data_IF_864677487798
#
_entry.id   IF_864677487798
#
_cell.length_a   1.000
_cell.length_b   1.000
_cell.length_c   1.000
_cell.angle_alpha   90.00
_cell.angle_beta   90.00
_cell.angle_gamma   90.00
#
_symmetry.space_group_name_H-M   'P 1'
#
loop_
_entity.id
_entity.type
_entity.pdbx_description
1 polymer ?
#
# COMPACT_ATOMS: atom_id res chain seq x y z
N UNK A 1 -13.33 0.79 -44.87
CA UNK A 1 -13.01 -0.92 -45.04
C UNK A 1 -12.28 -1.49 -43.77
N UNK A 2 -13.01 -2.60 -43.52
CA UNK A 2 -12.94 -3.34 -41.98
C UNK A 2 -11.84 -4.14 -42.60
N UNK A 3 -10.34 -4.69 -41.60
CA UNK A 3 -10.18 -5.86 -41.52
C UNK A 3 -10.08 -5.85 -40.04
N UNK A 4 -10.67 -6.79 -39.81
CA UNK A 4 -10.92 -8.31 -38.48
C UNK A 4 -10.16 -9.06 -39.07
N UNK A 5 -9.33 -9.22 -37.68
CA UNK A 5 -8.56 -10.45 -37.45
C UNK A 5 -8.53 -11.06 -36.16
N UNK A 6 -9.97 -12.18 -36.02
CA UNK A 6 -10.57 -12.64 -35.28
C UNK A 6 -9.36 -13.96 -35.23
N UNK A 7 -8.66 -14.33 -34.22
CA UNK A 7 -7.87 -15.50 -33.68
C UNK A 7 -9.22 -16.59 -33.35
N UNK A 8 -10.06 -17.16 -33.91
CA UNK A 8 -10.49 -18.18 -33.33
C UNK A 8 -9.35 -19.66 -33.19
N UNK A 9 -9.88 -19.96 -31.76
CA UNK A 9 -8.74 -21.20 -31.56
C UNK A 9 -10.27 -22.29 -31.29
N UNK A 10 -9.98 -22.97 -31.58
CA UNK A 10 -11.16 -24.36 -32.15
C UNK A 10 -10.63 -25.45 -31.61
N UNK A 11 -11.23 -25.53 -30.24
CA UNK A 11 -10.31 -26.86 -29.83
C UNK A 11 -11.74 -28.12 -29.87
N UNK A 12 -11.34 -28.82 -30.49
CA UNK A 12 -11.59 -29.75 -31.54
C UNK A 12 -11.69 -31.39 -30.02
N UNK A 13 -13.11 -31.19 -29.80
CA UNK A 13 -13.28 -32.44 -28.80
C UNK A 13 -13.77 -33.72 -29.76
N UNK A 14 -12.63 -34.47 -29.71
CA UNK A 14 -12.66 -36.17 -29.74
C UNK A 14 -13.09 -36.96 -29.07
N UNK A 15 -14.41 -37.27 -29.09
CA UNK A 15 -15.45 -38.15 -28.14
C UNK A 15 -14.81 -39.62 -28.93
N UNK A 16 -13.98 -40.54 -28.49
CA UNK A 16 -13.74 -41.75 -29.11
C UNK A 16 -14.13 -42.62 -27.86
N UNK A 17 -15.81 -43.29 -27.94
CA UNK A 17 -16.54 -44.30 -27.37
C UNK A 17 -15.88 -45.74 -28.20
N UNK A 18 -15.44 -46.52 -27.39
CA UNK A 18 -15.19 -48.31 -27.94
C UNK A 18 -14.16 -49.00 -26.76
N UNK A 19 -14.62 -49.55 -25.51
CA UNK A 19 -15.85 -50.65 -26.16
C UNK A 19 -14.50 -51.86 -26.43
N UNK A 20 -13.97 -52.77 -25.90
CA UNK A 20 -13.58 -53.67 -26.10
C UNK A 20 -12.11 -54.40 -24.90
N UNK A 21 -12.50 -55.97 -24.29
CA UNK A 21 -12.09 -55.98 -23.50
C UNK A 21 -10.58 -57.11 -24.44
N UNK A 22 -9.52 -56.76 -23.35
CA UNK A 22 -8.34 -57.35 -23.30
C UNK A 22 -7.31 -57.38 -22.04
N UNK A 23 -7.13 -57.96 -21.04
CA UNK A 23 -6.06 -58.36 -20.22
C UNK A 23 -4.79 -58.33 -20.06
N UNK A 24 -4.04 -57.24 -19.91
CA UNK A 24 -2.48 -57.11 -19.70
C UNK A 24 -2.21 -56.37 -18.57
N UNK A 25 -0.84 -56.40 -17.93
CA UNK A 25 -0.73 -56.59 -16.69
C UNK A 25 -0.70 -54.90 -16.02
N UNK A 26 -0.53 -55.38 -14.59
CA UNK A 26 -0.91 -54.18 -13.64
C UNK A 26 -0.30 -52.83 -13.82
N UNK A 27 -0.75 -51.65 -14.39
CA UNK A 27 -0.13 -50.56 -13.93
C UNK A 27 0.38 -50.59 -12.76
N UNK A 28 1.82 -49.75 -12.59
CA UNK A 28 2.07 -48.78 -11.23
C UNK A 28 1.03 -48.37 -10.44
N UNK A 29 0.48 -48.60 -9.22
CA UNK A 29 -0.47 -47.85 -8.95
C UNK A 29 0.28 -46.70 -8.51
N UNK A 30 -1.02 -45.22 -8.79
CA UNK A 30 -0.17 -43.98 -8.68
C UNK A 30 -0.27 -43.60 -7.10
N UNK A 31 1.40 -43.55 -6.91
CA UNK A 31 1.47 -43.14 -5.51
C UNK A 31 0.90 -41.77 -5.01
N UNK A 32 0.14 -41.79 -3.67
CA UNK A 32 -0.55 -41.14 -3.06
C UNK A 32 -0.10 -39.82 -3.70
N UNK A 33 -0.51 -38.93 -4.86
CA UNK A 33 0.51 -37.09 -4.29
C UNK A 33 -0.07 -36.85 -3.24
N UNK A 34 0.89 -36.41 -2.33
CA UNK A 34 1.05 -35.70 -1.07
C UNK A 34 -0.14 -33.94 -1.15
N UNK A 35 -1.28 -34.36 -0.53
CA UNK A 35 -2.55 -33.45 -0.84
C UNK A 35 -2.11 -32.02 -0.34
N UNK A 36 -2.32 -31.07 -0.94
CA UNK A 36 -2.40 -29.71 -0.41
C UNK A 36 -3.34 -29.17 0.42
N UNK A 37 -3.58 -27.73 0.85
CA UNK A 37 -4.37 -27.22 1.03
C UNK A 37 -3.94 -26.08 0.60
N UNK A 38 -5.04 -25.36 0.12
CA UNK A 38 -6.01 -24.11 -0.03
C UNK A 38 -5.56 -23.18 1.01
N UNK A 39 -4.36 -22.25 1.26
CA UNK A 39 -4.96 -21.22 2.22
C UNK A 39 -5.14 -19.46 1.96
N UNK A 40 -5.92 -19.13 2.31
CA UNK A 40 -6.09 -17.40 1.79
C UNK A 40 -5.98 -16.95 2.58
N UNK A 41 -5.24 -15.60 2.42
CA UNK A 41 -5.03 -14.31 3.05
C UNK A 41 -5.87 -13.14 2.78
N UNK A 42 -6.44 -12.51 3.98
CA UNK A 42 -7.58 -11.57 3.58
C UNK A 42 -7.23 -10.21 4.91
N UNK A 43 -7.47 -9.06 4.41
CA UNK A 43 -7.35 -7.78 4.87
C UNK A 43 -8.51 -7.63 3.90
N UNK A 44 -8.56 -7.03 2.45
CA UNK A 44 -8.57 -7.72 1.44
C UNK A 44 -8.37 -8.36 0.66
N UNK A 45 -8.74 -9.27 -0.58
CA UNK A 45 -8.20 -10.15 -1.02
C UNK A 45 -6.91 -9.61 -1.48
N UNK A 46 -5.71 -10.48 -0.75
CA UNK A 46 -4.16 -10.18 -0.83
C UNK A 46 -3.75 -10.64 -2.11
N UNK A 47 -3.19 -9.96 -3.10
CA UNK A 47 -2.75 -10.37 -4.28
C UNK A 47 -1.04 -9.79 -4.02
N UNK A 48 -0.24 -11.26 -4.53
CA UNK A 48 1.24 -11.00 -4.26
C UNK A 48 2.04 -10.76 -2.95
N UNK A 49 1.21 -11.07 -2.24
CA UNK A 49 1.95 -11.08 -1.02
C UNK A 49 2.66 -12.41 -0.61
N UNK A 50 3.75 -12.52 -0.39
CA UNK A 50 4.49 -13.38 -0.06
C UNK A 50 4.54 -14.35 1.43
N UNK A 51 3.95 -15.58 1.02
CA UNK A 51 4.00 -16.44 1.94
C UNK A 51 5.04 -17.58 2.32
N UNK A 52 4.99 -17.82 3.31
CA UNK A 52 6.44 -18.78 4.30
C UNK A 52 5.63 -19.36 5.57
N UNK A 53 6.21 -20.26 6.15
CA UNK A 53 5.71 -21.61 7.10
C UNK A 53 6.78 -21.40 8.01
N UNK A 54 6.70 -21.62 9.48
CA UNK A 54 7.22 -21.79 10.55
C UNK A 54 7.14 -22.97 11.49
N UNK A 55 7.72 -23.26 12.19
CA UNK A 55 7.62 -24.05 12.93
C UNK A 55 6.90 -23.61 14.34
N UNK A 56 7.69 -22.25 14.21
CA UNK A 56 7.29 -21.75 16.16
C UNK A 56 7.64 -20.05 15.49
N UNK A 57 7.53 -19.09 16.33
CA UNK A 57 7.45 -17.79 16.23
C UNK A 57 8.89 -17.77 16.70
N UNK A 58 9.61 -16.55 15.88
CA UNK A 58 10.86 -16.54 15.20
C UNK A 58 11.65 -17.33 15.08
N UNK A 59 11.55 -18.23 14.39
CA UNK A 59 12.08 -19.34 13.60
C UNK A 59 12.17 -19.25 12.10
N UNK A 60 12.94 -19.31 11.94
CA UNK A 60 12.96 -19.19 10.32
C UNK A 60 12.34 -19.72 9.43
N UNK A 61 11.88 -18.89 8.21
CA UNK A 61 10.51 -19.15 7.52
C UNK A 61 11.14 -19.36 6.31
N UNK A 62 10.56 -20.82 5.87
CA UNK A 62 10.77 -21.38 4.80
C UNK A 62 10.02 -20.83 3.82
N UNK A 63 10.15 -20.19 2.82
CA UNK A 63 9.45 -19.42 1.54
C UNK A 63 8.58 -20.73 0.82
N UNK A 64 7.35 -20.33 0.87
CA UNK A 64 6.56 -21.06 -0.12
C UNK A 64 6.24 -20.27 -1.60
N UNK A 65 5.45 -19.20 -1.81
CA UNK A 65 5.24 -18.54 -3.41
C UNK A 65 4.29 -17.62 -2.79
N UNK A 66 3.68 -17.23 -3.51
CA UNK A 66 2.88 -15.36 -3.81
C UNK A 66 1.48 -15.98 -3.50
N UNK A 67 0.66 -15.30 -3.20
CA UNK A 67 -0.63 -15.86 -3.83
C UNK A 67 -1.21 -14.88 -4.91
N UNK A 68 -2.30 -15.53 -5.30
CA UNK A 68 -3.34 -14.80 -6.68
C UNK A 68 -4.17 -13.61 -6.41
N UNK A 69 -4.52 -13.66 -6.94
CA UNK A 69 -5.47 -12.83 -6.62
C UNK A 69 -7.05 -12.22 -5.71
N UNK A 70 -7.46 -13.69 -5.82
CA UNK A 70 -8.31 -14.49 -4.60
C UNK A 70 -7.64 -14.35 -3.32
N UNK A 71 -6.03 -14.03 -3.25
CA UNK A 71 -5.80 -14.19 -1.70
C UNK A 71 -5.03 -15.82 -1.79
N UNK A 72 -5.19 -16.31 -2.89
CA UNK A 72 -5.45 -17.91 -2.57
C UNK A 72 -3.30 -18.28 -2.84
N UNK A 73 -3.26 -19.22 -1.73
CA UNK A 73 -2.27 -20.26 -2.29
C UNK A 73 -2.61 -21.31 -1.95
N UNK A 74 -1.64 -22.33 -2.31
CA UNK A 74 -1.41 -23.73 -2.00
C UNK A 74 -0.08 -24.39 -1.53
N UNK A 75 -0.56 -24.39 -0.16
CA UNK A 75 0.81 -25.38 0.86
C UNK A 75 0.79 -26.71 0.93
N UNK A 76 1.85 -27.59 0.75
CA UNK A 76 2.05 -29.30 0.66
C UNK A 76 1.40 -29.65 2.10
N UNK A 77 1.28 -30.54 1.96
CA UNK A 77 0.87 -31.34 3.50
C UNK A 77 1.88 -31.72 4.03
N UNK A 78 3.24 -31.25 3.60
CA UNK A 78 4.40 -31.48 4.83
C UNK A 78 4.82 -30.25 5.34
N UNK A 79 4.01 -29.64 5.01
CA UNK A 79 4.08 -28.20 6.27
C UNK A 79 2.80 -28.19 7.25
N UNK A 80 1.80 -29.39 6.97
CA UNK A 80 1.00 -29.26 7.89
C UNK A 80 1.26 -29.23 9.46
N UNK A 81 0.30 -28.59 10.06
CA UNK A 81 0.81 -28.13 11.57
C UNK A 81 2.07 -26.80 12.19
N UNK A 82 2.01 -26.36 10.47
CA UNK A 82 3.28 -25.07 10.40
C UNK A 82 2.47 -23.90 10.99
N UNK A 83 3.18 -23.14 11.02
CA UNK A 83 2.15 -21.35 11.02
C UNK A 83 2.26 -21.29 9.99
N UNK A 84 1.12 -20.49 9.20
CA UNK A 84 1.31 -19.95 7.84
C UNK A 84 1.60 -18.46 7.88
N UNK A 85 2.51 -18.00 7.54
CA UNK A 85 3.01 -16.14 7.97
C UNK A 85 2.58 -15.81 6.44
N UNK A 86 2.10 -14.78 6.48
CA UNK A 86 1.85 -13.95 5.22
C UNK A 86 2.57 -12.52 4.93
N UNK A 87 3.46 -12.45 4.30
CA UNK A 87 4.34 -11.20 4.44
C UNK A 87 3.89 -10.20 2.96
N UNK A 88 3.01 -9.11 3.49
CA UNK A 88 2.17 -7.89 2.83
C UNK A 88 3.19 -6.75 2.38
N UNK A 89 3.51 -6.63 1.23
CA UNK A 89 4.64 -6.10 0.89
C UNK A 89 4.88 -4.76 0.37
N UNK A 90 4.97 -3.08 0.93
CA UNK A 90 4.44 -2.18 -0.29
C UNK A 90 5.00 -1.87 -1.12
N UNK A 91 4.84 -1.39 -2.08
CA UNK A 91 4.81 -1.45 -3.58
C UNK A 91 5.10 -2.73 -4.55
N UNK A 92 4.30 -3.82 -3.67
CA UNK A 92 4.45 -4.88 -4.23
C UNK A 92 2.91 -5.72 -4.33
N UNK A 93 2.33 -5.99 -3.13
CA UNK A 93 1.67 -6.46 -2.70
C UNK A 93 -0.02 -5.73 -3.18
N UNK A 94 -1.00 -5.91 -3.88
CA UNK A 94 -2.29 -5.53 -3.68
C UNK A 94 -3.41 -6.07 -3.03
N UNK A 95 -4.42 -5.44 -2.32
CA UNK A 95 -5.25 -5.45 -1.73
C UNK A 95 -6.37 -5.58 -2.62
N UNK A 96 -7.88 -6.50 -3.12
CA UNK A 96 -8.74 -6.07 -3.67
C UNK A 96 -9.50 -4.69 -3.13
N UNK A 97 -9.40 -4.26 -1.77
CA UNK A 97 -10.04 -2.79 -1.03
C UNK A 97 -9.30 -1.94 -1.58
N UNK A 98 -8.30 -1.88 -2.41
CA UNK A 98 -7.64 -0.52 -2.73
C UNK A 98 -7.19 -0.33 -4.00
N UNK A 99 -7.00 0.88 -4.50
CA UNK A 99 -6.18 1.23 -5.26
C UNK A 99 -4.91 0.85 -5.82
N UNK A 100 -4.28 -0.15 -6.23
CA UNK A 100 -2.89 -0.14 -6.60
C UNK A 100 -2.22 -1.21 -5.78
N UNK A 101 -1.12 -0.88 -5.36
CA UNK A 101 -0.08 -1.11 -4.41
C UNK A 101 -0.06 -0.97 -3.00
N UNK A 102 -0.26 -1.78 -2.14
CA UNK A 102 -0.54 -1.47 -0.61
C UNK A 102 0.99 -0.18 -0.29
N UNK A 103 0.72 0.59 0.43
CA UNK A 103 1.63 1.72 0.87
C UNK A 103 2.18 1.28 2.01
N UNK A 104 1.92 0.24 2.72
CA UNK A 104 2.66 -0.40 4.18
C UNK A 104 2.81 -1.67 4.18
N UNK A 105 4.19 -1.96 4.79
CA UNK A 105 4.08 -3.49 4.72
C UNK A 105 4.01 -4.17 6.02
N UNK A 106 3.32 -5.53 6.24
CA UNK A 106 2.84 -5.52 7.64
C UNK A 106 3.13 -7.09 7.69
N UNK A 107 3.09 -7.90 8.55
CA UNK A 107 2.65 -9.16 8.72
C UNK A 107 1.82 -10.26 9.39
N UNK A 108 0.69 -10.64 8.66
CA UNK A 108 -0.10 -11.44 9.23
C UNK A 108 0.12 -13.30 9.25
N UNK A 109 -0.40 -13.85 10.39
CA UNK A 109 -0.14 -15.29 10.64
C UNK A 109 -1.58 -16.04 10.77
N UNK A 110 -1.53 -17.35 10.50
CA UNK A 110 -2.67 -18.36 10.55
C UNK A 110 -2.75 -18.74 12.18
N UNK A 111 -3.92 -18.68 12.27
CA UNK A 111 -4.22 -19.27 14.37
C UNK A 111 -3.97 -20.71 13.70
N UNK A 112 -3.73 -21.77 14.54
CA UNK A 112 -3.40 -23.20 14.59
C UNK A 112 -4.47 -23.63 13.94
N UNK A 113 -4.43 -24.25 12.52
CA UNK A 113 -5.26 -25.11 11.82
C UNK A 113 -5.87 -24.08 10.64
N UNK A 114 -5.89 -22.72 10.88
CA UNK A 114 -6.64 -21.98 10.13
C UNK A 114 -6.08 -22.10 8.88
N UNK A 115 -7.17 -21.81 7.84
CA UNK A 115 -6.94 -22.13 6.45
C UNK A 115 -6.83 -20.69 6.06
N UNK A 116 -7.63 -20.03 6.80
CA UNK A 116 -7.66 -18.38 6.27
C UNK A 116 -7.17 -17.43 7.47
N UNK A 117 -5.88 -16.66 6.48
CA UNK A 117 -4.81 -15.95 7.45
C UNK A 117 -5.80 -14.14 7.34
N UNK A 118 -6.08 -14.12 8.65
CA UNK A 118 -6.83 -12.53 8.80
C UNK A 118 -6.23 -11.32 9.45
N UNK A 119 -6.51 -10.26 10.15
CA UNK A 119 -5.82 -9.82 11.40
C UNK A 119 -6.55 -10.10 12.82
N UNK A 120 -7.81 -10.92 12.87
CA UNK A 120 -7.98 -11.53 13.98
C UNK A 120 -7.26 -13.20 13.89
N UNK A 121 -7.15 -14.26 13.24
CA UNK A 121 -5.81 -15.08 13.29
C UNK A 121 -4.93 -14.68 13.73
N UNK A 122 -4.01 -13.70 13.50
CA UNK A 122 -3.24 -12.96 13.50
C UNK A 122 -3.04 -12.79 15.16
N UNK A 123 -4.09 -12.28 15.59
CA UNK A 123 -4.40 -11.50 17.33
C UNK A 123 -3.91 -12.86 18.24
N UNK A 124 -5.08 -14.31 17.39
CA UNK A 124 -4.99 -15.31 18.18
C UNK A 124 -4.02 -15.93 18.26
N UNK A 125 -2.42 -15.70 17.18
CA UNK A 125 -1.60 -16.33 17.10
C UNK A 125 -0.27 -15.73 17.95
N UNK A 126 -1.02 -14.35 17.81
CA UNK A 126 0.27 -13.27 18.94
C UNK A 126 -0.05 -13.59 20.69
N UNK A 127 -1.38 -13.90 20.80
CA UNK A 127 -1.92 -14.46 22.11
C UNK A 127 -2.39 -15.82 22.73
N UNK A 128 -1.35 -16.32 23.25
CA UNK A 128 -1.96 -17.62 23.74
C UNK A 128 -2.27 -17.76 24.31
N UNK A 129 -3.16 -16.63 24.98
CA UNK A 129 -4.48 -16.81 26.08
C UNK A 129 -5.74 -16.36 25.91
N UNK A 130 -5.63 -16.38 24.35
CA UNK A 130 -7.02 -15.45 23.87
C UNK A 130 -7.33 -16.73 22.54
N UNK A 131 -8.57 -17.49 22.39
CA UNK A 131 -9.17 -18.27 21.06
C UNK A 131 -9.53 -17.01 20.24
N UNK A 132 -9.60 -17.77 19.31
CA UNK A 132 -10.69 -16.79 18.00
C UNK A 132 -12.27 -16.73 18.33
N UNK A 133 -12.75 -17.77 19.74
CA UNK A 133 -13.96 -17.04 20.21
C UNK A 133 -14.04 -16.06 21.15
N UNK A 134 -13.10 -16.09 22.11
CA UNK A 134 -12.69 -14.90 23.05
C UNK A 134 -12.64 -13.69 22.03
N UNK A 135 -11.80 -13.33 20.77
CA UNK A 135 -11.76 -12.20 20.12
C UNK A 135 -13.14 -12.27 19.46
N UNK A 136 -13.78 -12.86 19.08
CA UNK A 136 -15.02 -12.52 18.58
C UNK A 136 -16.02 -11.97 19.25
N UNK A 137 -15.86 -12.59 20.55
CA UNK A 137 -17.03 -12.34 21.40
C UNK A 137 -16.36 -10.67 22.24
N UNK A 138 -15.23 -10.45 22.61
CA UNK A 138 -14.63 -9.12 22.45
C UNK A 138 -15.23 -8.00 21.56
N UNK A 139 -15.12 -8.49 20.19
CA UNK A 139 -15.26 -7.32 19.33
C UNK A 139 -16.76 -7.42 18.71
N UNK A 140 -17.62 -8.35 19.18
CA UNK A 140 -19.17 -8.52 19.37
C UNK A 140 -19.40 -8.65 17.93
N UNK A 141 -18.83 -10.26 17.47
CA UNK A 141 -18.99 -10.76 15.89
C UNK A 141 -18.96 -12.38 16.33
N UNK A 142 -19.09 -12.94 15.18
CA UNK A 142 -19.01 -14.34 15.66
C UNK A 142 -17.66 -15.04 15.01
N UNK A 143 -17.71 -16.40 16.05
CA UNK A 143 -16.51 -16.74 15.60
C UNK A 143 -16.29 -17.40 14.18
N UNK A 144 -17.67 -17.74 13.76
CA UNK A 144 -17.74 -18.19 11.54
C UNK A 144 -17.06 -16.83 10.90
N UNK A 145 -17.39 -15.52 11.47
CA UNK A 145 -17.31 -14.47 10.57
C UNK A 145 -15.49 -14.08 10.92
N UNK A 146 -14.78 -14.14 12.21
CA UNK A 146 -13.41 -13.99 12.21
C UNK A 146 -12.44 -15.15 11.51
N UNK A 147 -13.14 -16.46 11.67
CA UNK A 147 -12.32 -17.25 11.19
C UNK A 147 -12.47 -17.70 9.79
N UNK A 148 -13.50 -17.28 9.06
CA UNK A 148 -13.84 -18.13 7.56
C UNK A 148 -13.28 -16.49 6.73
N UNK A 149 -14.11 -16.58 5.50
CA UNK A 149 -13.70 -15.42 4.34
C UNK A 149 -14.95 -14.63 4.51
N UNK A 150 -14.41 -13.13 5.48
CA UNK A 150 -15.91 -12.35 5.59
C UNK A 150 -15.69 -11.53 4.77
N UNK A 151 -15.19 -11.67 3.41
CA UNK A 151 -15.54 -10.77 2.33
C UNK A 151 -16.36 -11.61 1.68
N UNK A 152 -16.50 -12.72 1.44
CA UNK A 152 -17.46 -13.82 0.92
C UNK A 152 -18.48 -14.11 1.87
N UNK A 153 -18.54 -13.92 3.18
CA UNK A 153 -19.93 -14.16 4.01
C UNK A 153 -20.52 -12.17 3.94
N UNK A 154 -20.15 -11.53 3.50
CA UNK A 154 -20.68 -10.35 3.60
C UNK A 154 -20.89 -9.65 4.40
N UNK A 155 -20.00 -9.84 5.44
CA UNK A 155 -19.60 -9.23 7.05
C UNK A 155 -19.48 -8.00 6.58
N UNK A 156 -19.87 -6.70 7.16
CA UNK A 156 -18.92 -5.69 6.64
C UNK A 156 -18.38 -5.06 7.83
N UNK A 157 -18.51 -5.32 9.27
CA UNK A 157 -18.19 -4.74 10.68
C UNK A 157 -16.67 -5.78 10.78
N UNK A 158 -16.62 -7.08 10.10
CA UNK A 158 -15.14 -7.81 10.26
C UNK A 158 -14.76 -7.47 9.00
N UNK A 159 -15.07 -6.99 8.18
CA UNK A 159 -14.09 -6.60 6.91
C UNK A 159 -13.18 -5.20 7.20
N UNK A 160 -14.67 -4.00 7.90
CA UNK A 160 -14.26 -3.32 8.33
C UNK A 160 -13.29 -2.75 9.19
N UNK A 161 -13.52 -3.44 10.45
CA UNK A 161 -12.17 -3.76 11.53
C UNK A 161 -10.97 -4.80 11.03
N UNK A 162 -11.39 -5.35 10.09
CA UNK A 162 -9.75 -6.08 9.68
C UNK A 162 -9.23 -4.82 9.22
N UNK A 163 -9.81 -4.41 8.01
CA UNK A 163 -9.05 -3.73 6.85
C UNK A 163 -8.15 -2.17 7.98
N UNK A 164 -9.15 -1.76 8.86
CA UNK A 164 -8.45 -0.61 9.69
C UNK A 164 -7.47 -1.32 10.43
N UNK A 165 -7.42 -2.61 11.06
CA UNK A 165 -6.61 -3.09 12.18
C UNK A 165 -5.19 -3.41 11.44
N UNK A 166 -5.35 -3.56 10.29
CA UNK A 166 -4.09 -4.28 9.60
C UNK A 166 -3.04 -2.68 9.81
N UNK A 167 -3.39 -1.29 9.17
CA UNK A 167 -2.99 -0.44 9.96
C UNK A 167 -2.01 0.09 10.65
N UNK A 168 -2.48 -1.06 11.53
CA UNK A 168 -1.20 -0.81 13.12
C UNK A 168 -0.10 -2.13 13.08
N UNK A 169 -0.27 -2.52 12.44
CA UNK A 169 0.43 -4.02 11.99
C UNK A 169 1.98 -3.81 11.79
N UNK A 170 2.51 -4.01 12.31
CA UNK A 170 4.35 -4.35 12.33
C UNK A 170 4.80 -5.28 10.80
N UNK A 171 5.74 -4.74 10.51
CA UNK A 171 6.52 -5.25 9.50
C UNK A 171 7.42 -6.90 10.01
N UNK A 172 7.27 -6.92 11.12
CA UNK A 172 7.37 -8.53 11.96
C UNK A 172 6.76 -8.03 13.05
N UNK A 173 5.81 -9.71 13.08
CA UNK A 173 5.42 -10.14 13.70
C UNK A 173 5.70 -10.39 15.55
N UNK A 174 7.13 -10.54 15.42
CA UNK A 174 7.84 -10.87 16.44
C UNK A 174 7.48 -9.29 17.71
N UNK A 175 7.06 -7.66 16.99
CA UNK A 175 7.21 -6.75 17.35
C UNK A 175 5.62 -5.77 17.69
N UNK A 176 5.17 -6.88 17.45
CA UNK A 176 3.55 -6.32 17.70
C UNK A 176 2.86 -7.14 18.66
N UNK A 177 2.59 -5.17 19.58
CA UNK A 177 1.81 -6.08 20.86
C UNK A 177 0.32 -6.79 20.99
N UNK A 178 0.20 -7.69 21.02
CA UNK A 178 -0.91 -8.51 20.50
C UNK A 178 -2.25 -7.50 21.42
N UNK A 179 -1.80 -7.15 22.51
CA UNK A 179 -2.71 -6.74 23.66
C UNK A 179 -3.51 -5.32 22.73
N UNK A 180 -2.10 -4.39 22.78
CA UNK A 180 -3.03 -3.13 22.21
C UNK A 180 -4.10 -3.25 20.93
N UNK A 181 -2.86 -3.94 20.04
CA UNK A 181 -3.93 -4.06 19.17
C UNK A 181 -5.39 -4.56 19.02
N UNK A 182 -5.42 -5.98 20.43
CA UNK A 182 -6.36 -5.93 20.35
C UNK A 182 -7.73 -4.75 21.25
N UNK A 183 -7.24 -4.48 21.98
CA UNK A 183 -7.69 -2.44 22.73
C UNK A 183 -8.15 -2.10 21.36
N UNK A 184 -7.37 -1.60 20.34
CA UNK A 184 -7.76 -1.24 19.12
C UNK A 184 -8.94 -1.43 18.63
N UNK A 185 -8.94 -2.79 18.13
CA UNK A 185 -10.02 -3.77 17.63
C UNK A 185 -10.90 -3.04 18.17
N UNK A 186 -11.10 -3.39 19.73
CA UNK A 186 -12.40 -3.07 20.52
C UNK A 186 -12.91 -1.64 20.06
N UNK A 187 -12.05 -0.91 20.37
CA UNK A 187 -12.28 0.70 20.14
C UNK A 187 -12.69 0.90 18.58
N UNK A 188 -12.43 0.24 17.59
CA UNK A 188 -12.53 0.08 16.12
C UNK A 188 -14.20 -0.59 16.22
N UNK A 189 -14.59 -1.68 16.69
CA UNK A 189 -15.96 -2.13 17.09
C UNK A 189 -16.75 -1.34 17.80
N UNK A 190 -16.14 -0.57 18.52
CA UNK A 190 -16.96 0.34 19.68
C UNK A 190 -17.70 1.25 18.66
N UNK A 191 -16.55 2.06 17.84
CA UNK A 191 -16.82 2.99 16.99
C UNK A 191 -17.57 2.75 16.50
N UNK A 192 -17.86 1.52 15.69
CA UNK A 192 -19.12 1.12 14.45
C UNK A 192 -20.45 1.47 15.01
N UNK A 193 -20.27 0.89 16.40
CA UNK A 193 -21.38 0.77 17.17
C UNK A 193 -22.09 1.78 17.30
N UNK A 194 -20.97 3.23 17.92
CA UNK A 194 -21.57 4.12 18.33
C UNK A 194 -21.73 5.64 17.31
N UNK A 195 -20.85 5.45 16.19
CA UNK A 195 -20.70 6.44 15.54
C UNK A 195 -21.05 6.23 14.14
N UNK A 196 -20.76 4.94 13.54
CA UNK A 196 -20.99 5.00 11.73
C UNK A 196 -22.73 4.06 11.64
N UNK A 197 -22.66 3.05 13.06
CA UNK A 197 -24.26 3.04 13.15
C UNK A 197 -25.08 3.48 12.72
N UNK A 198 -24.97 5.38 13.74
CA UNK A 198 -26.07 6.23 13.98
C UNK A 198 -25.73 7.15 12.88
N UNK A 199 -24.96 7.17 11.65
CA UNK A 199 -25.26 7.86 10.61
C UNK A 199 -25.65 7.45 9.48
N UNK A 200 -26.13 5.98 9.61
CA UNK A 200 -26.08 4.95 8.49
C UNK A 200 -25.41 5.07 7.70
N UNK A 201 -24.13 5.08 7.38
CA UNK A 201 -23.33 5.23 7.01
C UNK A 201 -23.09 3.52 6.18
N UNK A 202 -23.19 3.50 4.84
CA UNK A 202 -22.67 1.88 4.73
C UNK A 202 -21.31 1.44 5.00
N UNK A 203 -20.63 0.50 5.86
CA UNK A 203 -19.40 0.14 6.43
C UNK A 203 -18.48 -0.18 5.03
N UNK A 204 -19.07 -0.25 3.75
CA UNK A 204 -18.39 -0.92 2.87
C UNK A 204 -17.47 0.07 2.28
N UNK A 205 -18.25 1.39 2.15
CA UNK A 205 -17.83 2.77 1.57
C UNK A 205 -16.80 3.66 2.69
N UNK A 206 -16.83 3.32 3.60
CA UNK A 206 -16.02 4.11 4.63
C UNK A 206 -14.88 3.67 5.31
N UNK A 207 -13.60 4.18 5.42
CA UNK A 207 -12.63 3.93 6.15
C UNK A 207 -12.32 4.52 7.25
N UNK A 208 -11.72 3.51 8.28
CA UNK A 208 -11.70 4.43 9.82
C UNK A 208 -9.80 4.33 9.59
N UNK A 209 -9.31 5.55 10.34
CA UNK A 209 -8.30 5.95 10.47
C UNK A 209 -8.10 6.05 12.06
N UNK A 210 -6.58 5.70 12.68
CA UNK A 210 -6.15 5.23 13.68
C UNK A 210 -4.90 6.20 14.03
N UNK A 211 -5.96 7.50 14.42
CA UNK A 211 -4.26 8.64 15.27
C UNK A 211 -3.37 8.46 16.05
N UNK A 212 -3.04 9.44 16.34
CA UNK A 212 -2.22 9.30 17.47
C UNK A 212 -3.05 9.46 18.75
N UNK A 213 -2.73 8.56 19.74
CA UNK A 213 -3.33 7.99 21.00
C UNK A 213 -4.36 6.91 20.99
N UNK A 214 -4.73 6.66 19.66
CA UNK A 214 -5.65 5.83 19.37
C UNK A 214 -7.00 6.94 19.08
N UNK A 215 -6.67 7.64 18.69
CA UNK A 215 -8.12 8.48 18.24
C UNK A 215 -8.77 8.42 16.73
N UNK A 216 -10.00 7.81 16.99
CA UNK A 216 -10.74 7.46 15.63
C UNK A 216 -11.44 8.15 14.82
N UNK A 217 -11.29 8.26 13.78
CA UNK A 217 -11.93 8.98 12.70
C UNK A 217 -11.79 8.51 11.66
N UNK A 218 -12.74 8.84 10.71
CA UNK A 218 -13.79 8.40 9.18
C UNK A 218 -13.46 9.32 8.12
N UNK A 219 -13.63 8.72 7.00
CA UNK A 219 -13.68 9.39 5.36
C UNK A 219 -14.57 8.36 4.69
N UNK A 220 -15.13 8.81 3.41
CA UNK A 220 -15.35 7.69 2.50
C UNK A 220 -13.91 7.24 1.94
N UNK A 221 -14.22 5.96 1.75
CA UNK A 221 -13.14 5.08 1.32
C UNK A 221 -13.18 5.57 -0.13
N UNK A 222 -11.96 5.41 -0.78
CA UNK A 222 -11.48 5.31 -1.61
C UNK A 222 -11.28 4.20 -2.33
N UNK A 223 -12.14 3.43 -3.16
CA UNK A 223 -11.74 2.11 -3.64
C UNK A 223 -11.14 2.32 -5.24
N UNK A 224 -11.50 3.55 -6.15
CA UNK A 224 -10.49 3.60 -7.30
C UNK A 224 -10.28 5.16 -7.29
N UNK A 225 -9.38 5.43 -8.64
CA UNK A 225 -8.66 6.47 -8.86
C UNK A 225 -9.96 7.36 -9.07
N UNK A 226 -10.98 6.95 -9.59
CA UNK A 226 -12.18 7.86 -9.86
C UNK A 226 -12.31 8.45 -8.18
N UNK A 227 -12.39 7.76 -7.55
CA UNK A 227 -12.95 8.00 -6.06
C UNK A 227 -11.99 8.99 -5.35
N UNK A 228 -10.84 8.62 -5.66
CA UNK A 228 -9.59 9.79 -5.71
C UNK A 228 -9.91 10.91 -6.40
N UNK A 229 -9.37 11.33 -7.49
CA UNK A 229 -9.30 11.86 -8.42
C UNK A 229 -10.87 12.64 -8.69
N UNK A 230 -12.51 12.76 -8.76
CA UNK A 230 -13.37 13.31 -9.01
C UNK A 230 -13.66 13.17 -7.58
N UNK A 231 -14.45 15.07 -7.36
CA UNK A 231 -14.85 15.39 -5.73
C UNK A 231 -16.36 15.49 -6.17
N UNK A 232 -17.34 14.82 -5.33
CA UNK A 232 -18.79 14.06 -5.56
C UNK A 232 -19.19 15.73 -5.28
N UNK A 233 -18.89 16.25 -4.65
CA UNK A 233 -19.45 17.61 -4.39
C UNK A 233 -18.81 18.82 -5.34
N UNK A 234 -18.14 18.60 -7.09
CA UNK A 234 -17.42 18.97 -7.63
C UNK A 234 -17.07 20.40 -7.72
N UNK A 235 -16.72 20.33 -6.25
CA UNK A 235 -15.79 21.79 -6.06
C UNK A 235 -14.23 22.13 -5.29
N UNK A 236 -14.18 20.99 -5.44
CA UNK A 236 -12.30 21.06 -5.18
C UNK A 236 -11.79 20.36 -5.88
N UNK A 237 -10.86 21.53 -7.00
CA UNK A 237 -9.37 20.93 -7.59
C UNK A 237 -8.71 19.96 -7.31
N UNK A 238 -8.28 19.16 -7.41
CA UNK A 238 -6.61 18.32 -6.80
C UNK A 238 -5.78 19.87 -7.29
N UNK A 239 -4.46 19.78 -6.60
CA UNK A 239 -3.42 20.29 -6.51
C UNK A 239 -2.37 19.17 -7.28
N UNK A 240 -1.96 19.82 -8.42
CA UNK A 240 -0.76 19.01 -9.03
C UNK A 240 0.56 20.01 -9.49
N UNK A 241 1.94 18.96 -8.80
CA UNK A 241 2.92 19.65 -9.08
C UNK A 241 3.92 18.81 -9.59
N UNK A 242 4.87 19.02 -10.51
CA UNK A 242 6.26 17.97 -10.62
C UNK A 242 7.19 17.98 -9.60
N UNK A 243 7.89 16.54 -9.82
CA UNK A 243 9.20 16.32 -8.50
C UNK A 243 10.74 16.93 -9.67
N UNK A 244 10.06 16.97 -10.96
CA UNK A 244 11.10 17.97 -11.82
C UNK A 244 11.23 19.02 -11.43
N UNK A 245 12.69 19.75 -11.12
CA UNK A 245 12.59 20.76 -10.58
C UNK A 245 12.82 21.77 -12.00
N UNK A 246 13.16 21.66 -13.02
CA UNK A 246 12.81 21.95 -14.37
C UNK A 246 11.32 22.13 -14.34
N UNK A 247 10.87 21.88 -14.57
CA UNK A 247 9.09 21.27 -14.97
C UNK A 247 8.47 22.34 -14.14
N UNK A 248 8.81 21.99 -12.65
CA UNK A 248 8.29 22.69 -11.57
C UNK A 248 8.16 24.61 -11.27
N UNK A 249 9.34 24.54 -12.48
CA UNK A 249 9.56 26.05 -12.64
C UNK A 249 8.81 26.45 -13.17
N UNK A 250 8.61 25.86 -14.84
CA UNK A 250 8.00 26.55 -15.10
C UNK A 250 6.49 26.85 -15.37
N UNK A 251 6.29 25.29 -14.78
CA UNK A 251 4.80 24.90 -14.20
C UNK A 251 3.86 25.46 -13.14
N UNK A 252 4.83 25.57 -12.16
CA UNK A 252 4.22 25.82 -10.83
C UNK A 252 3.33 24.42 -10.51
N UNK A 253 2.18 25.03 -9.40
CA UNK A 253 1.83 24.19 -9.01
C UNK A 253 0.29 24.92 -9.42
N UNK A 254 -0.48 23.98 -10.42
CA UNK A 254 -1.76 23.89 -10.73
C UNK A 254 -2.48 23.18 -10.77
N UNK A 255 -3.91 23.59 -10.83
CA UNK A 255 -5.07 22.88 -9.96
C UNK A 255 -5.99 22.48 -11.25
N UNK A 256 -6.23 21.10 -11.07
CA UNK A 256 -7.19 20.39 -12.33
C UNK A 256 -8.27 19.93 -11.34
N UNK A 257 -9.92 20.12 -11.97
CA UNK A 257 -10.98 19.31 -11.79
C UNK A 257 -10.90 18.04 -12.27
N UNK A 258 -11.44 16.88 -11.81
CA UNK A 258 -12.06 15.87 -12.53
C UNK A 258 -13.53 15.86 -12.30
N UNK A 259 -14.31 15.75 -13.43
CA UNK A 259 -15.58 15.85 -13.41
C UNK A 259 -16.65 14.47 -14.36
N UNK A 260 -17.26 13.73 -13.89
CA UNK A 260 -17.69 12.77 -15.00
C UNK A 260 -16.64 12.35 -16.34
N UNK A 261 -15.62 11.72 -15.77
CA UNK A 261 -14.60 11.73 -17.03
C UNK A 261 -14.41 12.54 -18.02
N UNK A 262 -14.31 13.84 -17.35
CA UNK A 262 -13.74 14.90 -17.90
C UNK A 262 -12.47 15.49 -16.81
N UNK A 263 -11.62 16.36 -17.67
CA UNK A 263 -11.07 17.16 -17.37
C UNK A 263 -11.09 18.61 -17.30
N UNK A 264 -10.72 19.75 -16.43
CA UNK A 264 -11.44 20.92 -16.24
C UNK A 264 -10.01 21.24 -15.89
N UNK A 265 -9.06 22.36 -16.80
CA UNK A 265 -8.34 23.16 -15.92
C UNK A 265 -8.68 24.71 -16.16
N UNK A 266 -8.42 25.47 -15.01
CA UNK A 266 -9.03 26.72 -15.17
C UNK A 266 -10.71 26.78 -15.05
N UNK A 267 -11.61 25.90 -14.80
CA UNK A 267 -13.26 25.86 -15.46
C UNK A 267 -13.01 25.62 -16.62
N UNK A 268 -12.03 25.65 -17.74
CA UNK A 268 -12.19 25.15 -19.10
C UNK A 268 -12.17 23.49 -19.55
N UNK A 269 -13.15 22.64 -20.58
CA UNK A 269 -12.63 21.49 -20.56
C UNK A 269 -11.43 21.37 -21.46
N UNK A 270 -10.59 20.54 -20.51
CA UNK A 270 -9.22 20.26 -21.59
C UNK A 270 -9.32 18.88 -22.22
N UNK A 271 -9.83 17.77 -21.49
CA UNK A 271 -10.07 16.49 -22.28
C UNK A 271 -10.95 15.75 -21.38
N UNK A 272 -11.54 14.73 -22.35
CA UNK A 272 -11.61 13.45 -21.42
C UNK A 272 -10.87 12.39 -21.04
N UNK A 273 -11.50 11.75 -20.18
CA UNK A 273 -10.95 10.48 -19.59
C UNK A 273 -10.90 9.25 -18.98
N UNK A 274 -11.03 8.13 -18.98
CA UNK A 274 -11.15 6.63 -18.84
C UNK A 274 -9.84 6.38 -18.01
N UNK A 275 -10.72 5.41 -16.37
CA UNK A 275 -9.86 4.61 -16.05
C UNK A 275 -9.83 3.04 -16.30
N UNK A 276 -8.61 2.08 -16.27
CA UNK A 276 -7.99 1.26 -16.52
C UNK A 276 -7.23 0.59 -15.18
N UNK A 277 -7.77 -0.04 -14.03
CA UNK A 277 -7.37 -0.61 -13.28
C UNK A 277 -6.36 0.81 -12.51
N UNK A 278 -5.02 1.10 -12.86
CA UNK A 278 -4.40 2.07 -11.88
C UNK A 278 -4.29 2.90 -13.04
N UNK A 279 -4.75 3.13 -14.20
CA UNK A 279 -4.09 3.91 -15.07
C UNK A 279 -5.12 4.86 -15.53
N UNK A 280 -4.93 6.03 -15.36
CA UNK A 280 -5.99 7.10 -16.04
C UNK A 280 -5.21 7.30 -17.44
N UNK A 281 -6.19 7.06 -18.80
CA UNK A 281 -6.24 7.22 -19.81
C UNK A 281 -6.75 8.45 -20.10
N UNK A 282 -6.21 9.47 -21.01
CA UNK A 282 -6.75 10.89 -20.73
C UNK A 282 -6.69 10.79 -22.41
N UNK A 283 -7.72 11.16 -23.46
CA UNK A 283 -8.17 11.20 -24.65
C UNK A 283 -7.23 12.05 -25.54
N UNK A 284 -6.43 11.63 -26.50
CA UNK A 284 -5.19 12.47 -27.16
C UNK A 284 -4.46 12.52 -26.92
N UNK A 285 -3.99 12.10 -25.05
CA UNK A 285 -2.50 12.15 -24.81
C UNK A 285 -1.76 11.46 -24.58
N UNK A 286 -2.44 10.25 -23.67
CA UNK A 286 -1.76 9.44 -23.28
C UNK A 286 -2.47 8.41 -21.90
N UNK A 287 -1.55 8.00 -20.92
CA UNK A 287 -2.00 7.18 -19.96
C UNK A 287 -1.06 7.61 -18.67
N UNK A 288 -1.62 7.86 -18.09
CA UNK A 288 -0.63 7.89 -16.84
C UNK A 288 -0.59 6.66 -15.65
N UNK A 289 -0.04 6.18 -15.09
CA UNK A 289 -0.07 5.59 -14.22
C UNK A 289 -0.18 6.38 -12.68
N UNK A 290 -1.18 5.67 -11.79
CA UNK A 290 -1.19 5.95 -10.88
C UNK A 290 -0.44 5.26 -9.28
N UNK A 291 -0.21 5.89 -8.89
CA UNK A 291 0.27 5.30 -7.25
C UNK A 291 -0.35 5.88 -6.54
N UNK A 292 -1.21 5.35 -5.44
CA UNK A 292 -2.27 5.76 -4.13
C UNK A 292 -1.62 5.15 -3.33
N UNK A 293 -1.25 6.57 -2.55
CA UNK A 293 -0.66 6.44 -1.30
C UNK A 293 -0.99 7.06 0.13
N UNK A 294 -2.37 8.29 -0.13
CA UNK A 294 -3.18 8.08 0.86
C UNK A 294 -4.40 8.68 0.61
N UNK A 295 -5.69 9.06 1.18
CA UNK A 295 -6.61 9.90 1.10
C UNK A 295 -6.80 11.31 0.30
N UNK A 296 -5.32 11.58 1.07
CA UNK A 296 -4.87 13.06 0.45
C UNK A 296 -4.07 12.99 -0.53
N UNK A 297 -3.23 12.42 -1.12
CA UNK A 297 -2.24 12.11 -2.26
C UNK A 297 -2.36 10.89 -2.63
N UNK A 298 -1.73 11.13 -4.30
CA UNK A 298 -1.53 10.00 -5.18
C UNK A 298 -0.60 10.43 -5.99
N UNK A 299 0.21 9.77 -6.53
CA UNK A 299 1.63 9.71 -7.39
C UNK A 299 0.88 9.70 -8.60
N UNK A 300 1.21 10.37 -9.94
CA UNK A 300 0.92 10.04 -11.20
C UNK A 300 2.25 9.55 -12.22
N UNK A 301 2.57 9.10 -12.65
CA UNK A 301 3.41 8.60 -13.44
C UNK A 301 3.37 8.46 -14.88
N UNK A 302 3.56 9.70 -15.78
CA UNK A 302 3.60 9.86 -17.14
C UNK A 302 4.38 9.14 -17.99
N UNK A 303 4.24 8.47 -18.99
CA UNK A 303 4.68 8.13 -19.93
C UNK A 303 5.88 8.46 -20.48
N UNK A 304 6.13 10.24 -20.14
CA UNK A 304 7.11 10.86 -20.28
C UNK A 304 8.31 10.52 -18.98
N UNK A 305 7.83 9.96 -18.37
CA UNK A 305 9.06 9.92 -17.12
C UNK A 305 9.18 11.09 -15.76
N UNK A 306 7.82 12.16 -16.21
CA UNK A 306 7.89 12.84 -15.39
C UNK A 306 6.93 13.18 -13.70
N UNK A 307 7.48 12.39 -12.56
CA UNK A 307 6.47 12.22 -11.45
C UNK A 307 5.89 13.51 -11.36
N UNK A 308 4.17 13.43 -11.14
CA UNK A 308 3.40 14.52 -10.46
C UNK A 308 3.10 13.96 -9.34
N UNK A 309 3.16 14.85 -8.23
CA UNK A 309 2.20 14.69 -6.75
C UNK A 309 1.10 15.30 -7.35
N UNK A 310 -0.08 14.36 -6.88
CA UNK A 310 -1.20 14.98 -7.17
C UNK A 310 -2.23 14.49 -5.83
N UNK A 311 -2.60 15.84 -5.50
CA UNK A 311 -3.11 16.15 -3.86
C UNK A 311 -4.78 16.38 -3.49
N UNK A 312 -4.99 16.20 -3.01
CA UNK A 312 -6.56 16.99 -2.45
C UNK A 312 -6.62 18.38 -1.35
N UNK A 313 -5.37 18.37 -1.18
CA UNK A 313 -5.03 19.89 -0.74
C UNK A 313 -3.80 20.77 -1.64
N UNK A 314 -4.12 22.18 -1.07
CA UNK A 314 -3.09 23.01 -2.12
C UNK A 314 -1.90 23.11 -1.74
N UNK A 315 -1.36 22.55 -2.88
CA UNK A 315 0.46 22.48 -2.43
C UNK A 315 1.40 23.88 -2.24
N UNK A 316 0.40 24.83 -2.56
CA UNK A 316 0.73 26.22 -2.57
C UNK A 316 1.06 26.78 -1.37
N UNK A 317 -0.44 26.52 -0.36
CA UNK A 317 -0.68 26.77 0.58
C UNK A 317 -0.36 25.73 2.07
N UNK A 318 -0.59 24.30 2.11
CA UNK A 318 -0.78 23.42 2.55
C UNK A 318 1.16 23.45 3.20
N UNK A 319 1.05 23.25 4.54
CA UNK A 319 2.49 23.02 5.24
C UNK A 319 1.85 22.13 6.67
N UNK A 320 2.84 21.55 6.69
CA UNK A 320 2.51 20.55 7.98
C UNK A 320 3.96 21.10 8.92
N UNK A 321 4.22 21.29 10.19
CA UNK A 321 5.43 21.23 11.02
C UNK A 321 5.72 20.14 11.26
N UNK A 322 7.78 19.92 10.86
CA UNK A 322 7.72 19.12 11.82
C UNK A 322 8.21 19.26 13.20
N UNK A 323 7.80 18.34 13.97
CA UNK A 323 8.44 18.25 15.25
C UNK A 323 10.01 17.38 15.12
N UNK A 324 10.11 17.36 16.65
CA UNK A 324 11.11 16.46 16.69
C UNK A 324 10.77 14.81 17.47
N UNK A 325 9.32 14.56 17.33
CA UNK A 325 8.75 13.64 17.86
C UNK A 325 8.54 12.61 16.19
N UNK A 326 8.46 13.55 15.26
CA UNK A 326 8.28 13.06 14.34
C UNK A 326 9.46 11.96 13.23
N UNK A 327 10.87 12.94 13.44
CA UNK A 327 11.29 12.19 12.97
C UNK A 327 12.29 11.81 13.60
N UNK A 328 13.34 12.19 15.19
CA UNK A 328 13.98 11.63 15.99
C UNK A 328 13.84 9.73 16.19
N UNK A 329 14.79 9.40 16.26
CA UNK A 329 15.06 7.47 15.90
C UNK A 329 13.96 6.74 14.41
N UNK A 330 13.92 7.67 13.87
CA UNK A 330 12.97 7.20 12.12
C UNK A 330 14.46 7.06 11.09
N UNK A 331 13.83 6.78 10.20
CA UNK A 331 14.66 6.46 8.89
C UNK A 331 13.76 6.61 7.78
N UNK A 332 14.46 7.72 7.17
CA UNK A 332 13.61 7.91 5.59
C UNK A 332 13.92 7.77 4.44
N UNK A 333 13.28 7.15 3.56
CA UNK A 333 13.55 7.31 2.05
C UNK A 333 13.22 8.36 0.93
N UNK A 334 14.48 9.61 0.79
CA UNK A 334 14.44 10.39 0.69
C UNK A 334 14.36 9.50 -1.18
N UNK A 335 13.31 10.39 -1.88
CA UNK A 335 13.57 10.45 -3.39
C UNK A 335 13.23 11.54 -4.42
N UNK A 336 13.75 11.82 -4.82
CA UNK A 336 13.85 13.14 -5.60
C UNK A 336 14.17 13.52 -7.63
N UNK A 337 14.06 14.36 -8.33
CA UNK A 337 14.55 14.54 -9.41
C UNK A 337 16.02 15.67 -9.41
N UNK A 338 16.86 15.09 -9.34
CA UNK A 338 18.00 16.02 -9.14
C UNK A 338 18.29 16.31 -10.66
N UNK A 339 17.91 16.34 -11.50
CA UNK A 339 18.08 16.83 -13.26
C UNK A 339 18.34 18.31 -12.76
N UNK A 340 19.05 19.09 -13.77
CA UNK A 340 18.75 20.62 -13.82
C UNK A 340 18.34 20.71 -15.34
N UNK A 341 17.61 19.89 -16.08
CA UNK A 341 16.86 20.13 -17.10
C UNK A 341 15.51 19.01 -17.14
N UNK A 342 15.00 19.07 -18.23
CA UNK A 342 13.62 18.07 -18.09
C UNK A 342 14.16 16.79 -18.34
N UNK A 343 15.22 16.29 -18.52
CA UNK A 343 15.55 14.91 -18.37
C UNK A 343 15.72 14.21 -17.06
N UNK A 344 14.80 13.26 -17.09
CA UNK A 344 14.95 12.87 -15.28
C UNK A 344 16.23 12.09 -15.08
N UNK A 345 16.69 12.60 -13.78
CA UNK A 345 17.83 12.06 -13.03
C UNK A 345 17.12 11.39 -11.40
N UNK A 346 16.86 10.49 -11.32
CA UNK A 346 16.34 10.27 -9.86
C UNK A 346 17.51 9.72 -8.96
N UNK A 347 17.42 10.44 -7.93
CA UNK A 347 18.17 10.36 -6.98
C UNK A 347 17.23 9.66 -5.60
N UNK A 348 18.56 8.62 -4.68
CA UNK A 348 17.49 8.29 -3.62
C UNK A 348 19.12 8.00 -2.86
N UNK A 349 18.37 8.34 -1.36
CA UNK A 349 19.34 8.40 -0.14
C UNK A 349 17.92 7.60 1.12
N UNK A 350 19.18 7.76 1.99
CA UNK A 350 18.23 7.23 3.45
C UNK A 350 19.06 8.02 4.32
N UNK A 351 18.23 8.52 4.80
CA UNK A 351 18.26 9.50 6.07
C UNK A 351 17.97 9.03 7.67
N UNK A 352 18.85 8.46 8.18
CA UNK A 352 18.38 7.92 9.73
C UNK A 352 18.32 9.17 10.36
N UNK A 353 17.64 9.51 11.18
CA UNK A 353 17.63 10.24 12.27
C UNK A 353 18.03 9.76 13.70
N UNK A 354 19.25 10.27 14.17
CA UNK A 354 19.93 9.68 15.68
C UNK A 354 18.75 10.21 16.30
N UNK A 355 18.96 9.83 17.58
CA UNK A 355 18.64 10.41 19.29
C UNK A 355 19.25 11.54 19.41
N UNK A 356 20.45 11.78 18.91
CA UNK A 356 21.39 12.73 19.61
C UNK A 356 21.48 14.02 18.92
N UNK A 357 20.34 14.15 17.76
CA UNK A 357 20.01 15.67 17.39
C UNK A 357 21.22 15.31 15.89
N UNK A 358 21.54 14.19 15.47
CA UNK A 358 22.16 14.05 14.07
C UNK A 358 21.47 13.06 12.93
N UNK A 359 21.46 13.62 11.69
CA UNK A 359 21.64 12.51 10.73
C UNK A 359 22.44 11.69 9.82
N UNK A 360 22.21 10.34 9.58
CA UNK A 360 23.00 10.00 9.28
C UNK A 360 22.66 9.78 7.48
N UNK A 361 23.41 9.92 6.54
CA UNK A 361 22.83 10.40 5.49
C UNK A 361 23.18 8.96 4.49
N UNK A 362 22.75 7.72 3.67
CA UNK A 362 23.08 7.03 3.28
C UNK A 362 22.74 6.69 2.05
N UNK A 363 24.08 6.78 1.14
CA UNK A 363 23.71 6.34 -0.64
C UNK A 363 24.29 5.37 -1.20
N UNK A 364 23.75 4.87 -2.02
CA UNK A 364 24.60 3.92 -2.77
C UNK A 364 26.07 4.03 -3.47
N UNK A 365 26.97 3.02 -2.80
CA UNK A 365 28.35 3.06 -3.18
C UNK A 365 29.24 4.45 -3.29
N UNK A 366 28.61 5.45 -1.81
CA UNK A 366 29.00 6.55 -1.28
C UNK A 366 29.58 6.27 0.40
N UNK A 367 30.44 6.99 0.89
CA UNK A 367 30.37 6.68 2.04
C UNK A 367 29.32 7.57 2.81
N UNK A 368 29.12 6.88 3.43
CA UNK A 368 27.88 7.31 5.00
C UNK A 368 28.17 8.85 5.48
N UNK A 369 27.71 9.28 5.47
CA UNK A 369 27.80 11.01 6.12
C UNK A 369 26.85 11.73 7.46
N UNK A 370 27.04 12.01 8.28
CA UNK A 370 26.88 12.40 9.53
C UNK A 370 27.00 13.78 10.15
N UNK A 371 25.96 14.65 9.94
CA UNK A 371 25.55 15.37 9.99
C UNK A 371 24.46 16.19 11.37
N UNK A 372 24.85 17.50 12.26
CA UNK A 372 23.93 17.42 13.17
C UNK A 372 22.49 18.14 12.22
N UNK A 373 21.09 17.88 12.88
CA UNK A 373 20.15 19.02 12.16
C UNK A 373 19.85 19.44 13.09
N UNK A 374 18.71 20.48 13.22
CA UNK A 374 17.88 21.50 13.96
C UNK A 374 16.77 21.05 13.66
N UNK A 375 15.59 22.25 14.12
CA UNK A 375 14.31 21.81 13.79
C UNK A 375 14.04 23.21 14.07
N UNK A 376 13.55 23.86 12.79
CA UNK A 376 13.16 25.48 13.29
C UNK A 376 12.00 25.67 12.31
N UNK A 377 11.02 26.48 13.36
CA UNK A 377 9.85 26.91 11.83
C UNK A 377 9.11 25.44 11.58
N UNK A 378 9.18 24.89 11.91
CA UNK A 378 8.59 23.58 11.32
C UNK A 378 9.16 22.88 10.27
N UNK A 379 10.72 23.39 9.92
CA UNK A 379 11.49 23.01 8.82
C UNK A 379 12.80 21.98 9.41
N UNK A 380 13.29 21.15 8.62
CA UNK A 380 14.70 20.35 9.31
C UNK A 380 15.32 20.81 8.77
N UNK A 381 16.13 21.80 9.28
CA UNK A 381 17.80 21.89 8.39
C UNK A 381 19.29 21.48 8.56
N UNK A 382 19.50 21.26 7.64
CA UNK A 382 20.81 20.14 7.71
C UNK A 382 21.90 20.57 7.00
N UNK A 383 23.15 21.29 7.73
CA UNK A 383 24.54 21.87 6.98
C UNK A 383 25.69 21.26 6.48
N UNK A 384 24.65 20.78 5.39
CA UNK A 384 25.77 19.65 4.22
C UNK A 384 26.74 20.22 3.28
N UNK A 385 26.78 21.43 3.32
CA UNK A 385 27.79 22.32 2.02
C UNK A 385 29.00 22.02 2.38
N UNK A 386 29.63 21.84 3.62
CA UNK A 386 30.51 21.59 3.61
C UNK A 386 31.46 19.86 3.59
N UNK A 387 29.96 19.44 3.08
CA UNK A 387 30.59 17.64 2.57
C UNK A 387 30.68 17.61 1.60
N UNK A 388 31.81 16.48 1.30
CA UNK A 388 32.09 15.51 -0.56
C UNK A 388 30.77 15.65 -0.40
N UNK A 389 30.43 15.72 -1.62
CA UNK A 389 29.31 15.42 -2.64
C UNK A 389 27.95 16.20 -2.88
N UNK A 390 28.09 17.21 -1.45
CA UNK A 390 26.68 18.30 -1.22
C UNK A 390 27.61 19.55 -1.53
N UNK A 391 26.40 20.57 -2.54
CA UNK A 391 26.35 22.02 -3.10
C UNK A 391 25.61 22.67 -2.61
N UNK A 392 24.97 22.53 -1.07
CA UNK A 392 23.75 23.47 -0.75
C UNK A 392 23.55 22.67 0.67
N UNK A 393 23.06 23.31 1.55
CA UNK A 393 22.81 22.80 2.46
C UNK A 393 21.14 22.16 2.31
N UNK A 394 20.94 21.56 3.07
CA UNK A 394 19.18 20.44 2.32
C UNK A 394 18.32 21.41 4.06
N UNK A 395 17.21 21.89 3.35
CA UNK A 395 16.19 22.45 4.05
C UNK A 395 14.78 21.45 3.75
N UNK A 396 13.95 20.71 5.16
CA UNK A 396 12.75 19.99 4.64
C UNK A 396 11.69 20.92 4.64
N UNK A 397 10.99 21.08 3.98
CA UNK A 397 9.74 21.38 4.67
C UNK A 397 8.39 20.81 4.03
N UNK A 398 7.54 20.14 5.24
CA UNK A 398 7.03 19.27 5.09
C UNK A 398 5.51 20.30 4.21
N UNK A 399 4.69 19.70 3.43
CA UNK A 399 3.52 20.18 2.58
C UNK A 399 2.51 19.29 2.73
N UNK A 400 2.46 18.21 2.55
CA UNK A 400 1.58 16.82 2.85
C UNK A 400 1.85 15.25 3.37
N UNK A 401 1.12 14.60 3.49
CA UNK A 401 1.58 13.38 4.27
C UNK A 401 0.94 12.90 5.27
N UNK A 402 1.58 11.72 5.62
CA UNK A 402 1.28 10.55 6.56
C UNK A 402 2.69 10.13 6.84
N UNK A 403 2.52 9.32 8.36
CA UNK A 403 3.49 8.80 8.43
C UNK A 403 4.30 7.50 7.63
N UNK A 404 3.65 7.00 6.85
CA UNK A 404 4.00 6.32 5.50
C UNK A 404 5.30 7.07 4.53
N UNK A 405 4.34 8.25 3.92
CA UNK A 405 4.87 9.41 2.98
C UNK A 405 4.55 10.69 2.89
N UNK A 406 5.41 11.57 3.35
CA UNK A 406 5.56 12.69 2.73
C UNK A 406 6.17 13.83 1.56
N UNK A 407 5.35 14.55 1.26
CA UNK A 407 5.43 15.87 0.24
C UNK A 407 6.42 17.02 0.77
N UNK A 408 7.71 17.04 0.40
CA UNK A 408 8.38 17.89 0.88
C UNK A 408 9.10 18.75 -0.34
N UNK A 409 9.52 20.33 0.26
CA UNK A 409 10.17 21.04 -0.38
C UNK A 409 11.89 20.96 0.26
N UNK A 410 12.56 20.63 -0.88
CA UNK A 410 14.13 19.81 -0.24
C UNK A 410 14.91 21.39 -0.05
N UNK A 411 14.25 22.62 0.17
CA UNK A 411 15.13 23.95 0.06
C UNK A 411 15.93 24.19 -1.73
N UNK A 412 15.91 23.35 -1.94
CA UNK A 412 16.75 23.58 -3.80
C UNK A 412 15.85 24.28 -4.74
N UNK A 413 14.64 24.70 -4.43
CA UNK A 413 13.11 24.91 -4.71
C UNK A 413 12.36 24.07 -5.67
N UNK A 414 12.77 22.59 -5.69
CA UNK A 414 11.81 21.29 -6.22
C UNK A 414 11.46 20.72 -5.16
N UNK A 415 10.32 19.87 -5.45
CA UNK A 415 9.28 19.14 -4.28
C UNK A 415 10.35 17.55 -4.28
N UNK A 416 9.98 17.24 -3.42
CA UNK A 416 10.63 15.55 -2.75
C UNK A 416 9.73 14.42 -2.54
N UNK A 417 10.25 13.54 -2.12
CA UNK A 417 9.70 12.46 -1.13
C UNK A 417 10.04 11.66 -0.19
N UNK A 418 9.58 11.58 0.87
CA UNK A 418 10.41 10.96 2.37
C UNK A 418 9.24 9.86 2.60
N UNK A 419 9.91 8.68 2.46
CA UNK A 419 8.98 7.32 2.12
C UNK A 419 9.67 6.21 3.61
N UNK A 420 9.25 6.10 4.34
CA UNK A 420 9.39 5.28 5.81
C UNK A 420 9.68 3.93 5.42
N UNK A 421 8.68 3.27 4.04
CA UNK A 421 9.02 1.71 3.64
C UNK A 421 9.84 1.63 2.87
N UNK A 422 11.17 1.15 2.95
CA UNK A 422 11.68 0.57 1.57
C UNK A 422 11.27 0.21 0.86
N UNK A 423 10.42 -0.86 0.47
CA UNK A 423 9.73 -1.65 -0.60
C UNK A 423 8.62 -0.55 -1.28
N UNK A 424 8.28 0.02 -0.37
CA UNK A 424 7.51 1.19 -1.46
C UNK A 424 8.54 2.20 -1.81
N UNK A 425 9.33 2.49 -1.22
CA UNK A 425 10.59 3.21 -2.02
C UNK A 425 11.20 2.79 -3.62
N UNK A 426 11.19 1.00 -3.20
CA UNK A 426 12.02 0.87 -3.96
C UNK A 426 10.66 0.72 -5.46
N UNK A 427 9.38 0.56 -4.83
CA UNK A 427 8.81 0.32 -5.81
C UNK A 427 8.33 1.56 -6.65
N UNK A 428 8.16 2.78 -5.87
CA UNK A 428 7.89 4.00 -6.45
C UNK A 428 9.51 4.75 -7.53
N UNK A 429 10.17 4.16 -7.12
CA UNK A 429 11.61 4.33 -7.69
C UNK A 429 11.37 3.50 -9.06
N UNK A 430 11.12 2.01 -9.20
CA UNK A 430 11.24 0.94 -9.94
C UNK A 430 10.01 1.65 -11.02
N UNK A 431 9.12 2.35 -10.90
CA UNK A 431 7.69 2.72 -11.69
C UNK A 431 8.54 4.01 -12.57
N UNK A 432 8.97 4.91 -11.72
CA UNK A 432 9.62 6.06 -12.33
C UNK A 432 10.57 5.60 -13.28
N UNK A 433 11.32 4.75 -13.09
CA UNK A 433 12.49 4.80 -14.17
C UNK A 433 11.80 3.70 -14.75
N UNK A 434 10.83 2.98 -15.41
CA UNK A 434 10.60 2.07 -15.91
C UNK A 434 9.37 3.10 -17.22
N UNK A 435 9.00 4.65 -16.72
CA UNK A 435 8.10 5.09 -17.62
C UNK A 435 9.30 5.73 -18.61
N UNK A 436 10.36 5.81 -18.45
CA UNK A 436 11.72 6.40 -19.27
C UNK A 436 12.31 5.14 -20.46
#
# INVERSE_FOLDING_TARGET
MFKKTILALALATTISACGSSSDDPEQPKPQPQPSSSIYTVIDGYLSNASVCVTKATGEECTAIGKTNSKGQIEIAAKYAGYTVVAKVIAGVTTDSDKVGFVAHSYEMRSAEDAKVITPYTTLAALDDTKTLADIASELDLTPAAIAGDYIQMKNAKAHLIARTLVTQFDTNTSEQDAASLLNIAKNISKYIATDLDNTAADLADVDIKVGTGNELTHNERVASIADFLEDKDQTSPRSMASLNGAWFKQEGIYHISFIDGKIYEDGELFSSYTIEGNALIIEGDGSDEFIYLSDELALSVPKAGDMNVIAKVDLATAQQDFTQADIRGTSWHYIADDSTDKDIDITHAIFKFNDNDTVTIIESGRENKVVGYTIANGEIFMPTSELAGFKNDLLFKQITGNDDVMVIYDGLGKMALLIADENLAAGIIGKWVVAK
#
